data_IF_321096944834
#
_entry.id   IF_321096944834
#
_cell.length_a   1.000
_cell.length_b   1.000
_cell.length_c   1.000
_cell.angle_alpha   90.00
_cell.angle_beta   90.00
_cell.angle_gamma   90.00
#
_symmetry.space_group_name_H-M   'P 1'
#
loop_
_entity.id
_entity.type
_entity.pdbx_description
1 polymer ?
#
# COMPACT_ATOMS: atom_id res chain seq x y z
N UNK A 1 26.00 56.47 20.75
CA UNK A 1 25.77 55.14 20.71
C UNK A 1 25.00 54.56 19.86
N UNK A 2 25.30 53.96 18.60
CA UNK A 2 25.00 53.05 17.35
C UNK A 2 24.74 51.47 17.58
N UNK A 3 22.98 51.39 17.62
CA UNK A 3 22.85 50.07 17.93
C UNK A 3 23.40 49.14 16.08
N UNK A 4 23.84 48.35 16.41
CA UNK A 4 24.34 47.44 15.04
C UNK A 4 23.44 46.12 14.75
N UNK A 5 22.84 47.12 14.27
CA UNK A 5 21.30 45.46 13.49
C UNK A 5 22.40 44.49 12.64
N UNK A 6 22.56 43.42 13.52
CA UNK A 6 23.18 42.22 12.75
C UNK A 6 22.18 41.32 11.62
N UNK A 7 22.26 41.72 10.49
CA UNK A 7 21.64 40.80 9.11
C UNK A 7 22.28 39.35 8.74
N UNK A 8 21.15 38.23 9.24
CA UNK A 8 21.23 37.39 9.55
C UNK A 8 20.86 37.05 7.86
N UNK A 9 21.34 36.87 6.74
CA UNK A 9 21.50 36.30 5.55
C UNK A 9 21.26 34.78 5.30
N UNK A 10 20.05 34.56 5.02
CA UNK A 10 19.47 33.04 4.71
C UNK A 10 20.07 32.80 3.67
N UNK A 11 20.92 31.77 3.36
CA UNK A 11 21.58 31.62 2.48
C UNK A 11 20.40 30.54 1.85
N UNK A 12 19.76 30.78 0.92
CA UNK A 12 19.01 29.97 0.41
C UNK A 12 20.40 28.73 -0.78
N UNK A 13 19.99 27.67 -0.24
CA UNK A 13 21.04 26.70 -0.88
C UNK A 13 20.24 26.59 -2.11
N UNK A 14 21.03 26.39 -3.55
CA UNK A 14 20.37 25.97 -4.38
C UNK A 14 19.51 24.79 -4.80
N UNK A 15 18.48 24.64 -4.68
CA UNK A 15 17.48 23.68 -5.35
C UNK A 15 18.24 23.03 -6.33
N UNK A 16 19.15 22.36 -6.73
CA UNK A 16 19.03 21.45 -8.10
C UNK A 16 18.21 19.93 -8.06
N UNK A 17 17.40 20.59 -9.08
CA UNK A 17 16.22 19.92 -9.71
C UNK A 17 17.04 19.12 -10.67
N UNK A 18 17.88 17.93 -10.76
CA UNK A 18 18.06 17.10 -11.69
C UNK A 18 16.86 15.79 -11.97
N UNK A 19 15.64 16.32 -12.49
CA UNK A 19 14.45 15.34 -12.20
C UNK A 19 14.57 14.89 -14.21
N UNK A 20 14.61 14.64 -14.70
CA UNK A 20 14.50 13.77 -15.46
C UNK A 20 12.84 13.76 -16.03
N UNK A 21 11.82 15.20 -16.22
CA UNK A 21 11.17 15.15 -16.72
C UNK A 21 11.36 15.33 -17.92
N UNK A 22 11.01 14.84 -18.75
CA UNK A 22 11.15 15.32 -20.43
C UNK A 22 10.42 16.53 -20.42
N UNK A 23 11.13 17.96 -20.86
CA UNK A 23 10.31 19.21 -20.49
C UNK A 23 9.02 18.98 -21.36
N UNK A 24 8.56 19.10 -20.56
CA UNK A 24 6.81 19.55 -20.62
C UNK A 24 6.76 20.76 -21.35
N UNK A 25 6.21 20.37 -22.70
CA UNK A 25 6.15 21.53 -23.66
C UNK A 25 5.61 22.83 -22.80
N UNK A 26 5.72 23.86 -22.98
CA UNK A 26 5.31 24.86 -22.01
C UNK A 26 3.44 24.43 -22.78
N UNK A 27 2.86 24.57 -21.83
CA UNK A 27 1.14 24.51 -21.74
C UNK A 27 0.65 22.74 -22.01
N UNK A 28 1.44 21.91 -21.93
CA UNK A 28 0.96 20.59 -21.81
C UNK A 28 0.88 20.23 -20.43
N UNK A 29 -0.59 19.42 -20.35
CA UNK A 29 -0.75 18.91 -18.59
C UNK A 29 -0.19 17.45 -18.79
N UNK A 30 0.75 17.30 -17.37
CA UNK A 30 1.34 15.72 -17.25
C UNK A 30 0.47 14.88 -17.14
N UNK A 31 0.60 13.81 -17.70
CA UNK A 31 -0.45 12.77 -18.15
C UNK A 31 0.39 11.60 -17.39
N UNK A 32 -0.74 11.15 -16.13
CA UNK A 32 0.05 9.68 -15.56
C UNK A 32 -0.94 8.38 -15.89
N UNK A 33 0.19 7.90 -16.30
CA UNK A 33 -1.20 6.26 -17.09
C UNK A 33 -1.12 5.33 -15.52
N UNK A 34 -2.24 4.85 -14.94
CA UNK A 34 -2.82 4.00 -13.74
C UNK A 34 -3.05 2.54 -14.42
N UNK A 35 -2.12 2.19 -14.31
CA UNK A 35 -2.98 0.62 -14.91
C UNK A 35 -3.52 -0.55 -13.46
N UNK A 36 -4.93 -1.14 -13.95
CA UNK A 36 -5.57 -1.34 -12.92
C UNK A 36 -6.55 -0.13 -12.39
N UNK A 37 -8.08 -0.51 -12.48
CA UNK A 37 -8.97 0.25 -12.17
C UNK A 37 -9.93 0.12 -10.93
N UNK A 38 -8.97 -0.43 -9.37
CA UNK A 38 -9.41 -0.27 -8.66
C UNK A 38 -9.61 0.81 -8.35
N UNK A 39 -9.77 0.46 -6.59
CA UNK A 39 -10.13 1.42 -5.53
C UNK A 39 -8.95 2.55 -5.42
N UNK A 40 -7.70 2.42 -6.00
CA UNK A 40 -6.40 2.85 -5.09
C UNK A 40 -6.39 3.84 -6.64
N UNK A 41 -6.63 3.49 -7.94
CA UNK A 41 -6.48 3.93 -9.00
C UNK A 41 -7.45 5.49 -8.97
N UNK A 42 -8.74 5.03 -8.22
CA UNK A 42 -9.90 6.02 -8.17
C UNK A 42 -9.45 6.57 -7.44
N UNK A 43 -8.21 6.91 -6.10
CA UNK A 43 -8.35 7.63 -5.12
C UNK A 43 -7.29 8.47 -5.34
N UNK A 44 -6.70 7.86 -6.63
CA UNK A 44 -5.42 8.70 -7.33
C UNK A 44 -5.85 9.66 -8.18
N UNK A 45 -6.60 9.27 -8.67
CA UNK A 45 -7.72 9.98 -9.53
C UNK A 45 -8.27 11.42 -9.10
N UNK A 46 -8.80 11.25 -7.57
CA UNK A 46 -9.57 12.24 -6.69
C UNK A 46 -7.94 12.87 -6.06
N UNK A 47 -6.88 12.24 -6.44
CA UNK A 47 -5.82 13.58 -5.36
C UNK A 47 -5.05 14.02 -6.99
N UNK A 48 -5.12 13.62 -8.07
CA UNK A 48 -4.79 14.37 -9.14
C UNK A 48 -5.29 15.67 -9.70
N UNK A 49 -6.76 16.04 -8.96
CA UNK A 49 -7.37 16.89 -9.68
C UNK A 49 -6.84 18.01 -9.05
N UNK A 50 -6.40 17.95 -7.96
CA UNK A 50 -5.82 19.22 -7.19
C UNK A 50 -4.80 20.30 -7.12
N UNK A 51 -3.73 18.77 -8.07
CA UNK A 51 -2.24 19.02 -8.79
C UNK A 51 -2.53 19.03 -10.27
N UNK A 52 -3.48 19.28 -11.01
CA UNK A 52 -3.51 19.30 -12.60
C UNK A 52 -3.15 18.66 -13.26
N UNK A 53 -2.72 17.13 -12.82
CA UNK A 53 -2.66 16.27 -13.40
C UNK A 53 -3.69 15.51 -14.39
N UNK A 54 -3.23 15.29 -15.31
CA UNK A 54 -4.53 14.04 -16.50
C UNK A 54 -4.02 12.84 -15.72
N UNK A 55 -4.96 12.23 -15.35
CA UNK A 55 -5.18 10.65 -15.36
C UNK A 55 -5.60 9.71 -16.41
N UNK A 56 -4.86 8.88 -17.10
CA UNK A 56 -5.07 8.12 -18.04
C UNK A 56 -5.28 6.71 -17.19
N UNK A 57 -6.21 5.36 -17.90
CA UNK A 57 -6.39 4.37 -16.72
C UNK A 57 -6.55 2.82 -18.07
N UNK A 58 -5.83 2.10 -17.72
CA UNK A 58 -5.71 0.82 -18.35
C UNK A 58 -6.73 0.00 -17.19
N UNK A 59 -7.72 -0.15 -17.65
CA UNK A 59 -8.99 -0.99 -16.61
C UNK A 59 -9.28 -2.14 -17.15
N UNK A 60 -9.38 -3.42 -16.59
CA UNK A 60 -10.19 -4.62 -16.87
C UNK A 60 -11.33 -4.70 -17.81
N UNK A 61 -12.03 -3.57 -17.22
CA UNK A 61 -13.52 -3.23 -17.54
C UNK A 61 -14.13 -1.63 -17.12
N UNK A 62 -14.95 -1.13 -18.11
CA UNK A 62 -15.69 -0.07 -17.96
C UNK A 62 -16.19 0.27 -16.39
N UNK A 63 -16.43 -0.78 -15.56
CA UNK A 63 -17.24 -1.02 -14.55
C UNK A 63 -16.54 -1.07 -13.70
N UNK A 64 -15.20 -1.30 -13.63
CA UNK A 64 -14.33 -1.10 -12.50
C UNK A 64 -13.92 0.48 -11.47
N UNK A 65 -13.84 0.34 -10.72
CA UNK A 65 -13.86 1.44 -9.54
C UNK A 65 -13.63 3.01 -10.10
N UNK A 66 -12.14 3.28 -10.81
CA UNK A 66 -11.82 3.80 -11.26
C UNK A 66 -12.24 4.40 -12.42
N UNK A 67 -12.65 3.86 -13.68
CA UNK A 67 -13.72 4.04 -14.48
C UNK A 67 -14.86 4.46 -14.59
N UNK A 68 -15.17 4.19 -13.62
CA UNK A 68 -16.64 5.40 -13.20
C UNK A 68 -16.53 6.67 -13.10
N UNK A 69 -15.00 7.25 -12.93
CA UNK A 69 -14.94 8.28 -12.59
C UNK A 69 -13.62 9.10 -13.25
N UNK A 70 -12.85 8.66 -13.72
CA UNK A 70 -11.54 8.46 -14.71
C UNK A 70 -12.37 8.63 -16.23
N UNK A 71 -12.10 10.24 -16.79
CA UNK A 71 -12.20 10.34 -17.92
C UNK A 71 -11.65 9.76 -19.33
N UNK A 72 -10.85 9.56 -18.93
CA UNK A 72 -9.61 9.23 -20.06
C UNK A 72 -9.19 7.35 -19.55
N UNK A 73 -10.23 6.70 -20.22
CA UNK A 73 -10.39 4.93 -19.98
C UNK A 73 -9.54 4.20 -21.07
N UNK A 74 -9.20 3.25 -21.27
CA UNK A 74 -8.52 2.40 -22.15
C UNK A 74 -8.95 0.71 -21.73
N UNK A 75 -10.00 0.46 -22.18
CA UNK A 75 -10.46 -1.12 -21.23
C UNK A 75 -9.74 -2.21 -22.13
N UNK A 76 -8.94 -2.96 -21.16
CA UNK A 76 -7.43 -3.98 -21.80
C UNK A 76 -7.55 -4.62 -20.47
N UNK A 77 -6.83 -6.04 -21.39
CA UNK A 77 -5.87 -6.65 -20.78
C UNK A 77 -4.37 -6.19 -20.49
N UNK A 78 -4.06 -5.81 -18.59
CA UNK A 78 -2.73 -5.88 -18.46
C UNK A 78 -1.83 -6.88 -18.90
N UNK A 79 -1.99 -7.83 -19.10
CA UNK A 79 -0.94 -9.01 -19.30
C UNK A 79 -0.45 -9.10 -20.71
N UNK A 80 -1.42 -8.39 -21.81
CA UNK A 80 -1.18 -7.92 -23.57
C UNK A 80 -0.10 -7.18 -23.61
N UNK A 81 1.00 -7.72 -24.03
CA UNK A 81 1.95 -6.32 -24.40
C UNK A 81 1.59 -5.75 -25.27
N UNK A 82 0.78 -5.42 -26.55
CA UNK A 82 0.17 -5.20 -27.22
C UNK A 82 -0.48 -3.65 -26.85
N UNK A 83 -1.54 -4.21 -26.05
CA UNK A 83 -2.72 -2.86 -25.46
C UNK A 83 -2.08 -2.08 -24.25
N UNK A 84 -1.13 -2.78 -23.36
CA UNK A 84 -0.02 -1.57 -22.34
C UNK A 84 0.87 -1.19 -23.02
N UNK A 85 1.82 -1.71 -24.21
CA UNK A 85 2.70 -0.72 -25.31
C UNK A 85 1.93 0.17 -25.23
N UNK A 86 0.31 0.36 -25.91
CA UNK A 86 0.11 1.39 -27.03
C UNK A 86 -0.58 2.12 -25.89
N UNK A 87 -1.03 1.70 -24.61
CA UNK A 87 -1.61 2.71 -23.54
C UNK A 87 -0.14 3.64 -23.06
N UNK A 88 0.60 2.96 -22.73
CA UNK A 88 2.21 3.92 -22.21
C UNK A 88 2.72 3.96 -23.10
N UNK A 89 2.57 4.44 -24.43
CA UNK A 89 3.32 5.44 -24.99
C UNK A 89 2.59 6.64 -25.52
N UNK A 90 1.45 7.03 -24.13
CA UNK A 90 0.29 8.33 -24.57
C UNK A 90 0.53 8.52 -22.96
N UNK A 91 1.47 8.44 -22.20
CA UNK A 91 1.88 8.25 -20.51
C UNK A 91 3.19 9.10 -20.58
N UNK A 92 3.53 10.28 -19.24
CA UNK A 92 4.65 10.86 -19.13
C UNK A 92 5.36 9.81 -18.32
N UNK A 93 4.75 9.24 -17.61
CA UNK A 93 4.95 8.35 -16.23
C UNK A 93 3.44 7.29 -16.72
N UNK A 94 4.22 5.81 -15.88
CA UNK A 94 3.62 4.53 -15.56
C UNK A 94 3.46 4.09 -14.03
N UNK A 95 2.00 4.28 -13.69
CA UNK A 95 2.09 3.76 -12.34
C UNK A 95 1.01 2.43 -12.32
N UNK A 96 0.42 1.87 -10.83
CA UNK A 96 -0.33 0.87 -10.70
C UNK A 96 -1.26 1.23 -9.38
N UNK A 97 -2.08 0.37 -9.96
CA UNK A 97 -3.35 0.30 -8.73
C UNK A 97 -3.59 -1.22 -7.92
N UNK A 98 -2.28 -2.31 -8.92
CA UNK A 98 -2.08 -3.13 -8.25
C UNK A 98 -0.86 -3.68 -8.81
N UNK A 99 -0.12 -5.17 -8.21
CA UNK A 99 1.67 -5.15 -8.43
C UNK A 99 1.42 -6.81 -9.47
N UNK A 100 0.61 -6.86 -9.87
CA UNK A 100 0.37 -8.26 -11.00
C UNK A 100 0.82 -7.93 -12.75
N UNK A 101 0.73 -6.69 -12.82
CA UNK A 101 1.61 -6.54 -14.49
C UNK A 101 2.81 -7.23 -14.75
N UNK A 102 2.75 -8.52 -15.41
CA UNK A 102 4.03 -9.16 -15.40
C UNK A 102 5.43 -8.42 -15.53
N UNK A 103 6.58 -8.91 -14.91
CA UNK A 103 7.70 -8.06 -14.65
C UNK A 103 8.32 -7.80 -16.03
N UNK A 104 8.54 -9.09 -16.81
CA UNK A 104 9.12 -8.75 -18.00
C UNK A 104 8.41 -8.13 -19.30
N UNK A 105 6.97 -7.90 -19.24
CA UNK A 105 6.93 -7.10 -19.75
C UNK A 105 7.28 -5.24 -19.47
N UNK A 106 7.16 -4.91 -18.03
CA UNK A 106 7.34 -3.94 -17.50
C UNK A 106 9.25 -3.49 -17.98
N UNK A 107 9.79 -4.37 -18.05
CA UNK A 107 11.54 -4.48 -18.89
C UNK A 107 11.23 -3.85 -20.01
N UNK A 108 10.42 -4.44 -20.58
CA UNK A 108 10.47 -4.21 -22.07
C UNK A 108 9.98 -2.26 -22.34
N UNK A 109 8.97 -1.95 -21.49
CA UNK A 109 8.68 -0.98 -21.46
C UNK A 109 9.55 0.13 -21.28
N UNK A 110 10.90 0.13 -19.94
CA UNK A 110 11.40 0.68 -19.50
C UNK A 110 12.34 0.83 -20.89
N UNK A 111 13.08 -0.35 -21.43
CA UNK A 111 13.70 -0.71 -22.77
C UNK A 111 13.69 0.39 -23.94
N UNK A 112 11.88 0.67 -23.98
CA UNK A 112 11.29 0.94 -25.30
C UNK A 112 11.31 2.81 -24.41
N UNK A 113 12.11 3.05 -23.32
CA UNK A 113 12.02 4.48 -22.70
C UNK A 113 10.70 5.27 -22.29
N UNK A 114 9.78 4.14 -21.66
CA UNK A 114 8.49 4.58 -21.25
C UNK A 114 9.41 4.62 -19.53
N UNK A 115 9.02 5.73 -18.80
CA UNK A 115 8.93 5.46 -17.38
C UNK A 115 8.14 4.63 -16.32
N UNK A 116 8.30 3.80 -16.07
CA UNK A 116 7.78 2.91 -15.33
C UNK A 116 8.38 2.71 -13.80
N UNK A 117 7.25 3.50 -13.10
CA UNK A 117 7.74 3.79 -10.93
C UNK A 117 6.45 3.13 -10.48
N UNK A 118 6.76 2.40 -9.17
CA UNK A 118 7.72 1.67 -9.24
C UNK A 118 8.32 1.03 -10.40
N UNK A 119 9.80 1.14 -10.78
CA UNK A 119 10.31 0.60 -11.61
C UNK A 119 10.22 -1.03 -11.96
N UNK A 120 10.31 -2.14 -12.60
CA UNK A 120 10.32 -3.31 -12.18
C UNK A 120 11.53 -4.17 -11.77
N UNK A 121 12.70 -3.65 -11.30
CA UNK A 121 13.56 -4.13 -10.79
C UNK A 121 13.10 -3.65 -9.02
N UNK A 122 12.59 -2.56 -8.62
CA UNK A 122 11.87 -2.38 -7.23
C UNK A 122 10.46 -3.66 -7.23
N UNK A 123 9.70 -3.43 -8.25
CA UNK A 123 8.44 -4.11 -8.29
C UNK A 123 8.27 -5.45 -7.63
N UNK A 124 9.31 -6.22 -8.34
CA UNK A 124 9.78 -7.74 -8.61
C UNK A 124 9.08 -8.07 -6.58
N UNK A 125 9.83 -7.32 -6.24
CA UNK A 125 9.78 -7.84 -4.61
C UNK A 125 8.36 -7.21 -3.82
N UNK A 126 7.95 -6.89 -4.37
CA UNK A 126 6.47 -6.90 -3.79
C UNK A 126 5.19 -8.12 -4.92
N UNK A 127 6.14 -9.03 -5.47
CA UNK A 127 5.27 -9.91 -6.80
C UNK A 127 5.89 -10.93 -6.60
N UNK A 128 7.34 -11.17 -5.98
CA UNK A 128 7.44 -12.62 -5.36
C UNK A 128 8.49 -12.54 -3.65
N UNK A 129 7.69 -13.21 -2.86
CA UNK A 129 7.84 -13.56 -1.68
C UNK A 129 9.63 -14.43 -1.67
N UNK A 130 9.67 -15.13 -2.46
CA UNK A 130 12.00 -15.56 -2.13
C UNK A 130 12.03 -14.90 -2.56
N UNK A 131 11.91 -13.93 -3.46
CA UNK A 131 12.81 -12.73 -4.05
C UNK A 131 12.87 -11.43 -3.07
N UNK A 132 12.08 -10.93 -2.35
CA UNK A 132 11.96 -10.20 -1.06
C UNK A 132 12.68 -10.59 -0.14
N UNK A 133 12.28 -11.88 0.46
CA UNK A 133 13.10 -12.55 1.23
C UNK A 133 14.39 -12.71 1.37
N UNK A 134 14.89 -13.22 0.08
CA UNK A 134 16.30 -13.43 -0.17
C UNK A 134 16.95 -12.03 -0.08
N UNK A 135 16.34 -10.64 -0.80
CA UNK A 135 16.84 -9.54 -0.91
C UNK A 135 17.08 -8.89 0.60
N UNK A 136 15.65 -8.78 1.26
CA UNK A 136 15.64 -8.32 2.64
C UNK A 136 16.87 -9.19 3.64
N UNK A 137 16.66 -10.28 3.61
CA UNK A 137 17.63 -11.03 4.83
C UNK A 137 19.17 -10.36 4.25
N UNK A 138 20.10 -10.46 2.77
CA UNK A 138 20.57 -9.79 2.26
C UNK A 138 21.30 -8.59 3.07
N UNK A 139 20.23 -7.55 3.39
CA UNK A 139 20.10 -6.29 3.29
C UNK A 139 20.27 -6.19 5.09
N UNK A 140 20.00 -7.38 6.08
CA UNK A 140 19.47 -7.37 7.14
C UNK A 140 19.04 -6.66 7.93
N UNK A 141 17.83 -6.72 7.19
CA UNK A 141 16.36 -6.78 7.48
C UNK A 141 16.03 -7.60 8.51
N UNK A 142 15.20 -7.42 9.59
CA UNK A 142 14.75 -8.46 10.33
C UNK A 142 13.41 -9.23 9.24
N UNK A 143 13.35 -10.08 9.33
CA UNK A 143 12.66 -11.14 8.43
C UNK A 143 12.40 -12.54 9.12
N UNK A 144 11.39 -12.94 8.84
CA UNK A 144 11.19 -14.61 9.57
C UNK A 144 12.41 -15.39 8.65
N UNK A 145 12.74 -15.94 9.16
CA UNK A 145 13.67 -17.36 8.62
C UNK A 145 12.64 -17.73 7.58
N UNK A 146 13.33 -18.34 6.54
CA UNK A 146 12.37 -18.84 5.28
C UNK A 146 13.60 -19.61 4.46
N UNK A 147 12.96 -20.34 3.65
CA UNK A 147 13.04 -21.73 2.79
C UNK A 147 12.53 -21.65 1.75
N UNK A 148 12.74 -21.18 0.59
CA UNK A 148 12.16 -21.51 -0.96
C UNK A 148 12.27 -23.34 -1.08
N UNK A 149 10.85 -24.21 -1.19
CA UNK A 149 10.82 -25.57 -0.98
C UNK A 149 10.02 -25.52 -2.51
N UNK A 150 10.24 -27.01 -3.00
CA UNK A 150 9.41 -27.45 -4.33
C UNK A 150 8.81 -28.71 -3.95
N UNK A 151 9.19 -29.21 -3.17
CA UNK A 151 8.31 -30.18 -2.67
C UNK A 151 8.08 -30.41 -0.98
N UNK A 152 6.99 -31.47 -0.79
CA UNK A 152 6.39 -32.07 0.44
C UNK A 152 7.49 -32.04 1.76
N UNK A 153 8.59 -32.98 1.10
CA UNK A 153 9.53 -33.36 2.23
C UNK A 153 10.61 -32.27 2.60
N UNK A 154 11.00 -31.35 1.47
CA UNK A 154 11.71 -30.38 1.76
C UNK A 154 11.30 -29.14 2.63
N UNK A 155 9.49 -29.23 2.43
CA UNK A 155 9.19 -28.63 3.34
C UNK A 155 8.79 -28.84 4.96
N UNK A 156 8.78 -30.22 5.21
CA UNK A 156 8.35 -31.09 6.34
C UNK A 156 10.17 -31.00 7.06
N UNK A 157 11.26 -30.65 6.14
CA UNK A 157 12.79 -30.73 6.89
C UNK A 157 12.54 -29.60 7.33
N UNK A 158 12.05 -28.50 6.77
CA UNK A 158 12.36 -26.97 7.40
C UNK A 158 11.92 -26.66 8.09
N UNK A 159 10.15 -27.32 8.25
CA UNK A 159 9.24 -27.48 9.74
C UNK A 159 9.84 -28.23 11.06
N UNK A 160 10.90 -29.02 10.55
CA UNK A 160 11.45 -30.07 11.80
C UNK A 160 12.67 -29.57 11.99
N UNK A 161 13.58 -28.39 11.32
CA UNK A 161 14.44 -27.50 11.70
C UNK A 161 13.72 -26.52 12.58
N UNK A 162 13.16 -25.56 11.69
CA UNK A 162 12.60 -24.47 12.57
C UNK A 162 11.82 -24.86 13.99
N UNK A 163 10.77 -25.63 14.33
CA UNK A 163 10.15 -26.04 14.52
C UNK A 163 8.62 -25.68 14.35
N UNK A 164 7.40 -26.67 15.18
CA UNK A 164 5.96 -26.27 14.53
C UNK A 164 5.45 -25.82 15.29
N UNK A 165 4.59 -24.76 15.19
CA UNK A 165 4.09 -24.76 13.43
C UNK A 165 5.14 -23.80 12.87
N UNK A 166 4.70 -24.04 11.38
CA UNK A 166 5.41 -23.16 10.51
C UNK A 166 4.69 -22.23 9.28
N UNK A 167 5.11 -21.07 8.51
CA UNK A 167 3.94 -21.23 7.65
C UNK A 167 4.40 -21.19 6.00
N UNK A 168 3.58 -21.72 5.44
CA UNK A 168 3.28 -21.83 4.26
C UNK A 168 3.18 -21.06 3.16
N UNK A 169 3.43 -20.38 2.23
CA UNK A 169 3.23 -19.12 1.37
C UNK A 169 3.68 -19.45 -0.14
N UNK A 170 2.84 -19.35 -0.81
CA UNK A 170 2.82 -19.44 -2.26
C UNK A 170 4.26 -18.08 -2.69
N UNK A 171 5.08 -18.57 -4.21
CA UNK A 171 6.17 -17.32 -3.88
C UNK A 171 5.45 -15.88 -4.62
N UNK A 172 4.10 -16.34 -5.58
CA UNK A 172 3.45 -15.36 -6.19
C UNK A 172 2.09 -15.57 -5.85
N UNK A 173 1.18 -14.61 -6.26
CA UNK A 173 0.12 -14.80 -6.93
C UNK A 173 -0.94 -14.76 -5.45
N UNK A 174 -0.03 -14.87 -4.37
CA UNK A 174 -1.35 -14.64 -3.20
C UNK A 174 -1.31 -13.57 -2.61
N UNK A 175 -2.96 -12.96 -2.21
CA UNK A 175 -3.27 -11.76 -1.55
C UNK A 175 -4.08 -12.26 -0.47
N UNK A 176 -4.31 -10.91 0.64
CA UNK A 176 -5.63 -11.25 1.37
C UNK A 176 -5.89 -12.37 1.51
N UNK A 177 -4.64 -13.29 2.47
CA UNK A 177 -4.41 -14.57 3.14
C UNK A 177 -4.85 -15.64 2.18
N UNK A 178 -4.81 -15.33 1.13
CA UNK A 178 -4.61 -16.40 -0.31
C UNK A 178 -3.75 -16.73 -0.03
N UNK A 179 -3.43 -18.58 -0.25
CA UNK A 179 -1.91 -19.24 -0.80
C UNK A 179 -1.19 -18.60 0.32
N UNK A 180 -1.65 -18.77 1.60
CA UNK A 180 -0.85 -18.71 3.04
C UNK A 180 -2.06 -20.11 3.97
N UNK A 181 -0.74 -21.02 4.51
CA UNK A 181 -1.44 -22.10 5.02
C UNK A 181 -0.31 -22.25 6.46
N UNK A 182 -1.10 -22.27 7.59
CA UNK A 182 -0.38 -22.68 8.99
C UNK A 182 -0.25 -24.17 9.13
N UNK A 183 0.35 -24.65 9.15
CA UNK A 183 1.11 -26.04 9.27
C UNK A 183 1.81 -26.54 10.83
N UNK A 184 0.94 -27.11 11.63
CA UNK A 184 0.77 -27.52 12.56
C UNK A 184 2.29 -29.10 12.97
N UNK A 185 1.84 -29.73 11.99
CA UNK A 185 3.12 -30.60 12.11
C UNK A 185 3.35 -31.10 10.03
N UNK A 186 4.45 -31.93 10.45
CA UNK A 186 5.00 -32.90 9.43
C UNK A 186 4.12 -33.19 8.27
N UNK A 187 2.82 -33.69 9.00
CA UNK A 187 1.58 -34.43 7.94
C UNK A 187 1.33 -33.58 7.05
N UNK A 188 0.97 -32.28 7.25
CA UNK A 188 0.45 -31.23 6.38
C UNK A 188 0.77 -30.91 5.58
N UNK A 189 2.21 -31.25 5.60
CA UNK A 189 3.10 -30.30 5.01
C UNK A 189 2.62 -30.57 2.92
N UNK A 190 2.12 -32.07 2.98
CA UNK A 190 1.67 -32.23 1.91
C UNK A 190 0.24 -31.12 1.12
N UNK A 191 -0.73 -30.36 2.14
CA UNK A 191 -1.56 -29.95 1.66
C UNK A 191 -1.10 -28.49 0.71
N UNK A 192 -0.60 -28.06 0.56
CA UNK A 192 -0.18 -26.96 0.02
C UNK A 192 0.09 -27.08 -1.55
N UNK A 193 0.88 -28.64 -1.65
CA UNK A 193 1.22 -28.70 -2.83
C UNK A 193 -0.06 -29.52 -3.84
N UNK A 194 -0.77 -29.86 -2.87
CA UNK A 194 -2.14 -31.05 -3.35
C UNK A 194 -2.85 -29.38 -3.77
N UNK A 195 -2.83 -28.69 -3.28
CA UNK A 195 -4.03 -27.26 -3.56
C UNK A 195 -3.92 -27.05 -4.93
N UNK A 196 -2.25 -26.47 -5.14
CA UNK A 196 -1.96 -25.58 -6.21
C UNK A 196 -1.64 -26.35 -7.46
N UNK A 197 -1.06 -28.25 -7.04
CA UNK A 197 -0.60 -28.69 -8.19
C UNK A 197 0.87 -28.45 -8.39
N UNK A 198 1.64 -28.54 -9.50
CA UNK A 198 2.84 -29.14 -9.61
C UNK A 198 3.63 -27.84 -10.62
N UNK A 199 4.48 -27.99 -9.40
CA UNK A 199 5.56 -26.54 -10.39
C UNK A 199 5.15 -25.43 -9.19
N UNK A 200 4.35 -25.14 -8.59
CA UNK A 200 4.44 -23.92 -7.93
C UNK A 200 5.06 -23.92 -6.97
N UNK A 201 6.02 -22.62 -6.82
CA UNK A 201 6.91 -22.29 -5.58
C UNK A 201 5.96 -21.82 -4.33
N UNK A 202 6.69 -22.76 -3.39
CA UNK A 202 6.01 -22.43 -2.09
C UNK A 202 7.43 -22.27 -0.98
N UNK A 203 6.93 -21.27 0.03
CA UNK A 203 8.39 -20.45 0.15
C UNK A 203 7.95 -20.93 2.00
N UNK A 204 8.55 -21.59 2.51
CA UNK A 204 8.31 -22.00 4.29
C UNK A 204 9.30 -20.93 4.61
N UNK A 205 7.98 -20.43 6.22
CA UNK A 205 8.34 -19.20 7.17
C UNK A 205 8.37 -20.02 8.57
N UNK A 206 9.02 -19.47 9.08
CA UNK A 206 8.96 -19.20 10.86
C UNK A 206 7.59 -18.86 11.01
N UNK A 207 6.77 -19.43 11.76
CA UNK A 207 5.48 -18.82 12.28
C UNK A 207 5.80 -18.13 13.56
N UNK A 208 5.71 -16.68 12.84
CA UNK A 208 5.98 -15.57 13.80
C UNK A 208 5.08 -15.47 15.01
N UNK A 209 5.15 -15.93 16.51
CA UNK A 209 4.37 -15.44 17.38
C UNK A 209 4.22 -13.89 17.22
N UNK A 210 2.92 -13.07 16.84
CA UNK A 210 3.38 -11.64 17.50
C UNK A 210 2.38 -11.05 17.95
N UNK A 211 1.90 -9.69 18.65
CA UNK A 211 1.19 -9.27 19.59
C UNK A 211 0.37 -8.13 18.66
N UNK A 212 0.92 -7.38 17.42
CA UNK A 212 0.09 -6.84 16.75
C UNK A 212 0.80 -6.55 15.55
N UNK A 213 0.17 -6.43 14.36
CA UNK A 213 0.81 -6.59 13.42
C UNK A 213 0.80 -4.34 13.26
N UNK A 214 1.97 -3.87 12.45
CA UNK A 214 2.15 -2.71 12.44
C UNK A 214 2.49 -2.13 10.26
N UNK A 215 2.08 -1.03 9.89
CA UNK A 215 2.70 -0.70 8.74
C UNK A 215 3.18 0.55 9.00
N UNK A 216 4.36 0.66 8.10
CA UNK A 216 5.52 1.50 7.85
C UNK A 216 4.81 2.40 6.42
N UNK A 217 4.64 3.83 5.85
CA UNK A 217 4.61 3.66 4.68
C UNK A 217 5.55 4.87 4.16
N UNK A 218 6.12 4.96 3.36
CA UNK A 218 7.36 6.02 3.07
C UNK A 218 6.49 6.23 1.62
N UNK A 219 6.83 7.64 1.01
CA UNK A 219 6.78 8.10 -0.21
C UNK A 219 8.52 8.12 -0.25
N UNK A 220 8.86 7.87 -1.71
CA UNK A 220 10.35 8.32 -2.34
C UNK A 220 10.17 8.59 -4.03
N UNK A 221 10.69 9.79 -4.08
CA UNK A 221 11.02 10.47 -5.35
C UNK A 221 12.72 9.94 -6.46
N UNK A 222 12.42 9.78 -7.37
CA UNK A 222 13.70 9.49 -7.67
C UNK A 222 14.96 10.65 -7.61
N UNK A 223 14.43 11.46 -7.00
CA UNK A 223 15.69 12.49 -6.77
C UNK A 223 16.38 12.32 -4.95
N UNK A 224 15.78 11.34 -4.88
CA UNK A 224 15.88 10.63 -3.26
C UNK A 224 15.15 11.24 -2.25
N UNK A 225 14.56 12.04 -2.66
CA UNK A 225 13.38 12.80 -1.41
C UNK A 225 12.89 11.60 -1.03
N UNK A 226 12.64 11.55 0.59
CA UNK A 226 11.62 10.30 1.24
C UNK A 226 10.96 10.97 2.16
N UNK A 227 9.75 10.49 2.17
CA UNK A 227 8.87 10.95 3.58
C UNK A 227 7.93 9.57 4.26
N UNK A 228 8.78 9.90 5.61
CA UNK A 228 7.93 8.53 6.18
C UNK A 228 6.76 9.09 7.12
N UNK A 229 5.55 8.10 7.13
CA UNK A 229 4.35 8.84 7.75
C UNK A 229 4.65 7.86 9.42
N UNK A 230 3.58 8.54 10.12
CA UNK A 230 3.81 8.05 11.37
C UNK A 230 2.97 6.44 11.03
N UNK A 231 3.66 5.54 12.19
CA UNK A 231 3.31 4.17 11.80
C UNK A 231 2.38 4.14 12.64
N UNK A 232 1.41 3.20 11.78
CA UNK A 232 -0.18 2.59 12.23
C UNK A 232 -0.04 1.20 12.77
N UNK A 233 -0.80 0.75 13.58
CA UNK A 233 -1.28 -0.53 13.73
C UNK A 233 -2.49 -0.62 12.85
N UNK A 234 -2.65 -2.25 12.22
CA UNK A 234 -3.60 -2.93 11.48
C UNK A 234 -4.26 -4.25 12.23
N UNK A 235 -5.51 -4.38 12.20
CA UNK A 235 -5.77 -5.11 12.77
C UNK A 235 -6.85 -5.94 11.58
N UNK A 236 -6.33 -6.92 11.62
CA UNK A 236 -6.40 -7.71 10.59
C UNK A 236 -8.28 -9.12 11.35
N UNK A 237 -8.96 -9.37 10.02
CA UNK A 237 -9.60 -10.48 10.65
C UNK A 237 -9.37 -11.48 9.41
N UNK A 238 -9.23 -12.93 9.51
CA UNK A 238 -8.97 -13.54 8.41
C UNK A 238 -7.82 -13.24 7.11
N UNK A 239 -7.28 -12.53 7.70
CA UNK A 239 -6.20 -11.83 6.76
C UNK A 239 -6.43 -10.81 6.17
N UNK A 240 -7.36 -9.96 6.64
CA UNK A 240 -8.01 -9.35 5.79
C UNK A 240 -7.77 -7.81 6.60
N UNK A 241 -7.25 -6.62 6.38
CA UNK A 241 -7.38 -5.36 7.30
C UNK A 241 -8.34 -4.93 7.54
N UNK A 242 -9.19 -4.87 8.57
CA UNK A 242 -10.69 -4.20 8.76
C UNK A 242 -10.48 -2.87 9.33
N UNK A 243 -9.42 -2.74 9.96
CA UNK A 243 -9.22 -0.66 11.01
C UNK A 243 -7.91 -0.85 11.38
N UNK A 244 -7.25 0.50 10.76
CA UNK A 244 -5.99 0.97 11.34
C UNK A 244 -6.36 1.76 11.98
N UNK A 245 -5.52 1.96 13.14
CA UNK A 245 -5.15 3.48 14.35
C UNK A 245 -3.73 4.02 14.11
N UNK A 246 -3.70 4.90 13.74
CA UNK A 246 -2.77 6.27 13.39
C UNK A 246 -2.56 7.07 14.62
N UNK A 247 -0.92 7.68 15.24
CA UNK A 247 0.06 6.46 15.15
C UNK A 247 -0.47 5.46 16.36
N UNK A 248 0.14 4.10 15.92
CA UNK A 248 0.29 2.94 16.60
C UNK A 248 -0.21 3.36 18.03
N UNK A 249 -1.15 3.01 18.88
CA UNK A 249 -1.07 3.09 20.06
C UNK A 249 -0.18 2.25 21.12
N UNK A 250 0.21 2.89 22.06
CA UNK A 250 0.96 2.53 23.11
C UNK A 250 2.65 1.60 22.38
N UNK A 251 2.72 2.24 20.80
CA UNK A 251 4.14 2.39 20.81
C UNK A 251 5.24 3.66 20.72
N UNK A 252 6.21 3.75 21.86
CA UNK A 252 6.97 4.28 21.63
C UNK A 252 8.14 5.21 20.42
N UNK A 253 8.03 6.54 20.85
CA UNK A 253 9.10 6.96 19.85
C UNK A 253 10.20 6.44 18.99
N UNK A 254 10.88 5.70 20.14
CA UNK A 254 12.14 5.21 19.70
C UNK A 254 11.76 3.97 18.67
N UNK A 255 11.07 3.65 18.97
CA UNK A 255 10.67 1.79 17.86
C UNK A 255 9.93 2.61 16.88
N UNK A 256 8.76 3.51 17.09
CA UNK A 256 8.51 3.99 15.71
C UNK A 256 9.27 4.56 14.71
N UNK A 257 10.26 5.43 15.47
CA UNK A 257 11.38 5.81 14.84
C UNK A 257 12.27 4.52 14.33
N UNK A 258 12.48 3.70 14.50
CA UNK A 258 13.26 2.56 14.16
C UNK A 258 12.29 1.75 12.95
N UNK A 259 11.24 2.00 13.24
CA UNK A 259 10.49 1.38 11.61
C UNK A 259 10.21 1.99 10.76
N UNK A 260 10.09 3.35 10.90
CA UNK A 260 10.15 4.38 10.07
C UNK A 260 11.61 3.94 8.90
N UNK A 261 13.21 4.53 9.75
CA UNK A 261 13.89 3.76 9.61
C UNK A 261 14.20 2.76 8.91
N UNK A 262 13.65 1.74 9.23
CA UNK A 262 13.23 0.05 8.31
C UNK A 262 12.96 0.26 6.97
N UNK A 263 11.58 0.99 7.02
CA UNK A 263 10.89 1.29 5.89
C UNK A 263 11.68 2.53 4.87
N UNK A 264 12.74 3.31 5.06
CA UNK A 264 13.63 4.41 4.19
C UNK A 264 14.83 3.45 3.55
N UNK A 265 14.98 2.97 4.61
CA UNK A 265 16.01 1.96 4.52
C UNK A 265 16.04 0.93 3.09
N UNK A 266 14.85 0.15 3.70
CA UNK A 266 14.11 -0.74 2.13
C UNK A 266 13.80 -0.10 0.99
N UNK A 267 13.29 1.26 1.24
CA UNK A 267 12.85 1.90 0.04
C UNK A 267 14.22 2.44 -0.56
N UNK A 268 14.86 2.89 0.05
CA UNK A 268 16.62 3.25 -0.65
C UNK A 268 16.95 2.01 -1.65
N UNK A 269 17.04 1.22 -0.65
CA UNK A 269 17.83 -0.14 -0.82
C UNK A 269 17.49 -0.98 -2.54
N UNK A 270 16.04 -0.82 -2.48
CA UNK A 270 15.09 -1.15 -3.70
C UNK A 270 14.79 -0.24 -4.87
N UNK A 271 15.35 1.10 -4.27
CA UNK A 271 15.18 1.80 -5.97
C UNK A 271 13.58 2.24 -5.50
N UNK A 272 12.81 1.97 -4.54
CA UNK A 272 11.55 2.05 -4.73
C UNK A 272 11.00 3.54 -5.24
N UNK A 273 10.16 3.63 -6.28
CA UNK A 273 9.54 4.95 -6.62
C UNK A 273 8.46 5.14 -6.44
N UNK A 274 7.83 6.33 -5.63
CA UNK A 274 6.29 6.01 -5.33
C UNK A 274 5.59 6.00 -4.19
N UNK A 275 5.06 5.14 -3.47
CA UNK A 275 4.88 4.98 -2.26
C UNK A 275 5.25 3.28 -2.12
N UNK A 276 5.42 3.06 -0.87
CA UNK A 276 6.00 1.74 -0.38
C UNK A 276 5.56 1.57 1.32
N UNK A 277 4.64 0.20 1.33
CA UNK A 277 4.24 -0.19 2.63
C UNK A 277 5.19 -1.07 3.15
N UNK A 278 5.33 -0.86 4.14
CA UNK A 278 5.76 -2.35 4.97
C UNK A 278 5.01 -2.91 5.53
N UNK A 279 4.38 -3.85 5.85
CA UNK A 279 3.77 -4.65 6.93
C UNK A 279 4.69 -5.14 7.81
N UNK A 280 4.68 -5.02 9.12
CA UNK A 280 5.37 -5.68 10.01
C UNK A 280 4.70 -6.32 11.22
N UNK A 281 5.11 -7.23 11.71
CA UNK A 281 4.71 -8.46 12.64
C UNK A 281 5.73 -8.10 14.38
N UNK A 282 5.06 -7.45 15.03
CA UNK A 282 5.63 -6.86 16.54
C UNK A 282 5.50 -7.69 17.17
N UNK A 283 6.58 -8.60 17.70
CA UNK A 283 6.56 -9.62 19.12
C UNK A 283 6.32 -9.22 20.32
N UNK A 284 6.56 -9.51 21.11
CA UNK A 284 5.64 -10.04 22.36
C UNK A 284 7.19 -8.80 23.19
N UNK A 285 8.68 -9.02 22.99
CA UNK A 285 9.48 -8.33 23.31
C UNK A 285 9.76 -7.03 22.61
N UNK A 286 8.44 -6.54 21.79
CA UNK A 286 8.80 -4.99 20.95
C UNK A 286 9.37 -5.14 19.49
N UNK A 287 10.26 -5.96 19.36
CA UNK A 287 10.98 -6.45 18.05
C UNK A 287 10.14 -6.39 16.99
N UNK A 288 10.12 -6.08 16.18
CA UNK A 288 9.49 -6.11 14.42
C UNK A 288 10.48 -7.43 13.66
N UNK A 289 9.60 -8.25 12.64
CA UNK A 289 9.95 -8.45 11.49
C UNK A 289 9.07 -7.97 10.00
N UNK A 290 9.69 -7.78 9.35
CA UNK A 290 8.48 -7.57 8.24
C UNK A 290 8.27 -8.65 7.47
N UNK A 291 6.72 -8.12 7.24
CA UNK A 291 6.05 -9.42 6.43
C UNK A 291 5.62 -9.20 5.47
N UNK A 292 5.70 -8.12 4.77
CA UNK A 292 5.09 -7.91 3.74
C UNK A 292 5.76 -6.61 2.46
N UNK A 293 5.84 -6.61 1.79
CA UNK A 293 6.34 -5.22 0.81
C UNK A 293 4.62 -5.01 -0.38
N UNK A 294 3.87 -3.53 -0.32
CA UNK A 294 3.39 -3.07 -1.08
C UNK A 294 3.91 -2.26 -1.81
N UNK A 295 4.29 -2.03 -3.19
CA UNK A 295 4.93 -0.31 -3.63
C UNK A 295 3.89 -0.18 -5.07
N UNK A 296 2.90 0.17 -3.72
CA UNK A 296 1.79 1.31 -4.15
C UNK A 296 0.71 2.14 -3.17
N UNK A 297 0.20 2.79 -3.40
CA UNK A 297 -0.55 3.09 -1.94
C UNK A 297 -1.41 2.15 -1.42
N UNK A 298 -1.62 2.08 0.20
CA UNK A 298 -2.33 0.58 0.81
C UNK A 298 -2.91 1.04 1.73
N UNK A 299 -3.66 0.12 1.82
CA UNK A 299 -5.11 -0.06 2.68
C UNK A 299 -4.71 0.40 3.70
N UNK A 300 -3.74 0.18 4.57
CA UNK A 300 -3.68 0.36 5.79
C UNK A 300 -3.01 2.64 5.99
N UNK A 301 -2.90 2.89 4.91
CA UNK A 301 -2.60 4.12 4.60
C UNK A 301 -3.82 4.94 3.82
N UNK A 302 -5.05 4.65 4.34
CA UNK A 302 -6.23 5.19 3.63
C UNK A 302 -6.39 5.90 4.67
N UNK A 303 -6.37 6.23 6.07
CA UNK A 303 -6.12 6.96 6.62
C UNK A 303 -5.42 8.61 6.33
N UNK A 304 -4.64 8.63 5.60
CA UNK A 304 -3.93 9.47 5.47
C UNK A 304 -4.58 11.02 4.26
N UNK A 305 -5.59 10.37 3.93
CA UNK A 305 -6.72 11.02 2.98
C UNK A 305 -6.86 12.34 4.06
N UNK A 306 -7.77 12.04 4.83
CA UNK A 306 -8.71 12.92 6.17
C UNK A 306 -7.48 13.41 7.45
N UNK A 307 -6.64 12.48 7.72
CA UNK A 307 -5.50 12.34 8.86
C UNK A 307 -4.50 13.12 8.29
N UNK A 308 -3.88 12.72 7.16
CA UNK A 308 -2.12 13.38 7.02
C UNK A 308 -2.92 14.74 6.78
N UNK A 309 -1.46 15.77 6.49
CA UNK A 309 -1.30 17.11 5.98
C UNK A 309 -1.31 16.89 4.38
N UNK A 310 -0.55 15.69 4.17
CA UNK A 310 -0.84 15.02 2.24
C UNK A 310 -0.89 13.75 2.28
N UNK A 311 -2.12 13.23 1.51
CA UNK A 311 -2.47 11.66 1.77
C UNK A 311 -1.40 11.00 0.72
N UNK A 312 -0.91 9.48 1.16
CA UNK A 312 -0.64 8.90 -0.05
C UNK A 312 -0.62 8.63 -1.09
N UNK A 313 -2.00 9.25 -1.53
CA UNK A 313 -2.51 9.31 -2.68
C UNK A 313 -1.28 10.17 -3.61
N UNK A 314 -1.60 11.62 -3.20
CA UNK A 314 -0.67 12.61 -3.49
C UNK A 314 0.84 12.71 -3.22
N UNK A 315 1.41 12.03 -2.56
CA UNK A 315 2.82 11.91 -2.23
C UNK A 315 3.05 10.80 -3.16
N UNK A 316 2.57 9.84 -3.76
CA UNK A 316 2.55 8.93 -4.65
C UNK A 316 2.47 9.89 -5.88
N UNK A 317 1.45 10.48 -6.34
CA UNK A 317 1.65 11.42 -7.52
C UNK A 317 3.06 12.09 -7.60
N UNK A 318 3.32 13.18 -6.53
CA UNK A 318 4.53 13.73 -6.16
C UNK A 318 5.96 12.88 -6.64
N UNK A 319 5.76 11.60 -6.14
CA UNK A 319 6.82 10.86 -6.03
C UNK A 319 6.95 10.41 -7.60
N UNK A 320 6.09 9.84 -8.00
CA UNK A 320 6.18 9.26 -9.62
C UNK A 320 6.66 10.27 -10.31
N UNK A 321 6.24 11.80 -9.92
CA UNK A 321 6.21 12.63 -10.91
C UNK A 321 7.98 13.78 -10.84
N UNK A 322 8.49 13.02 -9.77
CA UNK A 322 9.59 13.99 -9.15
C UNK A 322 9.16 15.33 -8.57
N UNK A 323 8.32 15.20 -8.21
CA UNK A 323 7.68 16.41 -7.57
C UNK A 323 8.00 16.89 -5.75
N UNK A 324 8.51 17.64 -5.46
CA UNK A 324 8.57 17.90 -3.93
C UNK A 324 7.57 17.34 -3.40
N UNK A 325 7.71 16.34 -2.50
CA UNK A 325 6.66 15.47 -1.51
C UNK A 325 6.35 16.67 0.03
N UNK A 326 5.08 15.60 0.15
CA UNK A 326 4.39 17.13 0.98
C UNK A 326 4.66 16.84 2.79
N UNK A 327 4.12 16.97 3.31
CA UNK A 327 4.15 16.55 4.83
C UNK A 327 3.20 15.44 4.81
N UNK A 328 4.03 14.50 5.12
CA UNK A 328 3.18 13.16 5.80
C UNK A 328 2.66 13.06 7.51
N UNK A 329 2.73 14.32 8.03
CA UNK A 329 2.22 14.36 9.45
C UNK A 329 0.84 14.10 9.56
N UNK A 330 0.36 13.68 10.90
CA UNK A 330 -1.06 13.90 10.82
C UNK A 330 -1.10 14.87 11.48
N UNK A 331 -2.54 15.23 10.99
CA UNK A 331 -3.75 16.18 11.26
C UNK A 331 -3.83 16.49 13.44
N UNK A 332 -4.12 15.12 13.57
CA UNK A 332 -5.22 15.26 14.71
C UNK A 332 -4.01 14.05 15.41
N UNK A 333 -4.28 14.14 16.96
CA UNK A 333 -3.48 13.51 17.78
C UNK A 333 -3.98 11.60 17.44
N UNK A 334 -5.36 11.05 17.11
CA UNK A 334 -5.77 10.28 16.87
C UNK A 334 -6.00 9.97 15.45
N UNK A 335 -6.13 9.07 14.54
CA UNK A 335 -7.02 9.12 13.25
C UNK A 335 -6.74 7.53 13.32
N UNK A 336 -8.76 6.86 13.03
CA UNK A 336 -8.97 5.57 12.88
C UNK A 336 -9.49 4.96 11.98
N UNK A 337 -8.85 4.55 10.81
CA UNK A 337 -9.83 4.22 9.27
C UNK A 337 -10.40 2.41 9.42
N UNK A 338 -11.73 2.51 9.26
CA UNK A 338 -12.68 1.54 9.54
C UNK A 338 -12.80 0.65 7.89
N UNK A 339 -12.37 -0.32 7.54
CA UNK A 339 -12.75 -0.43 5.99
C UNK A 339 -14.40 -1.13 6.14
N UNK A 340 -15.08 -0.50 5.22
CA UNK A 340 -16.71 -1.19 4.88
C UNK A 340 -16.59 -1.99 3.67
N UNK A 341 -17.40 -3.53 4.04
CA UNK A 341 -17.18 -4.42 3.46
C UNK A 341 -18.69 -4.37 2.76
N UNK A 342 -19.22 -4.98 1.76
CA UNK A 342 -20.26 -5.73 1.34
C UNK A 342 -21.30 -5.76 2.25
N UNK A 343 -22.55 -5.77 2.61
CA UNK A 343 -23.02 -6.34 3.64
C UNK A 343 -24.28 -6.61 3.02
N UNK A 344 -25.56 -6.16 4.09
CA UNK A 344 -27.10 -6.85 3.69
C UNK A 344 -27.69 -4.92 3.40
N UNK A 345 -26.90 -3.61 3.40
CA UNK A 345 -27.38 -2.47 2.81
C UNK A 345 -26.84 -2.35 1.39
N UNK A 346 -27.66 -2.82 0.72
CA UNK A 346 -27.19 -2.46 -1.06
C UNK A 346 -27.37 -1.02 -1.81
N UNK A 347 -28.11 0.06 -1.02
CA UNK A 347 -27.83 1.58 -1.17
C UNK A 347 -27.35 2.21 0.04
N UNK A 348 -25.76 1.79 -0.44
CA UNK A 348 -24.75 2.78 0.70
C UNK A 348 -25.16 4.33 0.50
N UNK A 349 -25.62 5.09 -0.65
CA UNK A 349 -25.47 7.10 -0.08
C UNK A 349 -26.77 7.01 0.41
N UNK A 350 -27.75 5.99 0.22
CA UNK A 350 -28.81 6.60 1.60
C UNK A 350 -27.88 6.47 2.40
N UNK A 351 -27.62 5.54 3.13
CA UNK A 351 -27.04 4.93 4.78
C UNK A 351 -26.62 6.21 4.83
N UNK A 352 -25.56 7.02 4.05
CA UNK A 352 -24.85 8.21 4.39
C UNK A 352 -25.69 8.95 5.63
N UNK A 353 -27.35 9.19 5.41
CA UNK A 353 -27.91 10.01 5.98
C UNK A 353 -27.34 10.19 7.40
N UNK A 354 -27.50 8.65 7.65
CA UNK A 354 -27.44 8.40 9.16
C UNK A 354 -25.95 8.56 10.18
N UNK A 355 -25.22 7.87 9.10
CA UNK A 355 -23.27 8.07 9.26
C UNK A 355 -22.90 9.54 10.00
N UNK A 356 -23.60 10.50 8.64
CA UNK A 356 -22.96 11.87 9.26
C UNK A 356 -24.21 12.87 9.72
N UNK A 357 -25.53 12.83 10.23
CA UNK A 357 -26.47 13.08 11.25
C UNK A 357 -25.50 12.67 12.44
N UNK A 358 -25.14 11.78 12.44
CA UNK A 358 -24.72 11.38 13.96
C UNK A 358 -23.20 12.00 14.25
N UNK A 359 -22.29 11.44 13.06
CA UNK A 359 -21.16 11.95 13.14
C UNK A 359 -20.71 13.49 12.30
N UNK A 360 -20.79 14.39 12.44
CA UNK A 360 -19.70 15.64 11.29
C UNK A 360 -19.18 15.72 10.76
N UNK A 361 -18.42 14.92 11.82
CA UNK A 361 -16.83 15.05 11.62
C UNK A 361 -16.12 13.42 10.67
N UNK A 362 -16.96 12.48 10.29
CA UNK A 362 -17.09 11.63 10.13
C UNK A 362 -16.61 11.70 8.06
N UNK A 363 -15.40 10.95 7.67
CA UNK A 363 -15.11 10.92 6.66
C UNK A 363 -15.67 10.27 6.15
N UNK A 364 -16.19 9.56 4.73
CA UNK A 364 -16.37 8.33 3.90
C UNK A 364 -15.85 8.68 2.24
N UNK A 365 -15.25 7.33 2.49
CA UNK A 365 -14.85 7.05 0.73
C UNK A 365 -15.40 5.63 0.57
N UNK A 366 -16.66 6.15 -0.51
CA UNK A 366 -17.24 4.68 -1.38
C UNK A 366 -16.55 4.62 -2.77
N UNK A 367 -16.30 2.98 -2.77
CA UNK A 367 -16.13 2.60 -4.40
C UNK A 367 -16.23 2.69 -5.27
N UNK A 368 -17.75 2.95 -5.34
CA UNK A 368 -18.51 2.86 -6.50
C UNK A 368 -18.62 1.18 -6.74
N UNK A 369 -18.28 -0.17 -6.01
CA UNK A 369 -17.79 -1.46 -6.46
C UNK A 369 -19.49 -2.09 -6.10
N UNK A 370 -20.12 -2.81 -7.02
CA UNK A 370 -20.83 -3.42 -6.42
C UNK A 370 -20.82 -3.90 -5.30
N UNK A 371 -21.55 -4.46 -4.20
CA UNK A 371 -22.37 -4.50 -3.30
C UNK A 371 -21.92 -5.98 -3.59
N UNK A 372 -20.79 -6.98 -2.28
CA UNK A 372 -20.99 -8.35 -2.38
C UNK A 372 -20.15 -8.41 -1.17
N UNK A 373 -21.10 -9.86 -0.33
CA UNK A 373 -20.12 -10.09 1.32
C UNK A 373 -18.59 -10.59 0.70
N UNK A 374 -18.25 -9.75 1.96
CA UNK A 374 -16.37 -9.91 1.62
C UNK A 374 -16.03 -8.72 0.99
N UNK A 375 -16.34 -7.91 0.00
CA UNK A 375 -15.63 -6.98 -0.78
C UNK A 375 -15.63 -6.06 -0.19
N UNK A 376 -14.45 -5.00 0.46
CA UNK A 376 -14.27 -3.95 0.43
C UNK A 376 -14.88 -2.82 -0.83
N UNK A 377 -16.16 -2.44 -0.37
CA UNK A 377 -17.03 -0.92 -1.30
C UNK A 377 -16.60 0.43 -0.60
N UNK A 378 -15.64 0.81 0.53
CA UNK A 378 -15.69 1.96 1.22
C UNK A 378 -14.63 1.82 2.33
N UNK A 379 -14.35 2.94 2.71
CA UNK A 379 -14.15 2.72 4.14
C UNK A 379 -14.08 4.22 4.88
N UNK A 380 -13.92 4.05 6.18
CA UNK A 380 -14.88 5.18 6.87
C UNK A 380 -13.24 5.79 7.66
N UNK A 381 -13.41 6.85 7.99
CA UNK A 381 -12.14 7.52 8.90
C UNK A 381 -12.56 8.38 9.85
N UNK A 382 -12.58 8.23 11.42
CA UNK A 382 -12.62 9.57 12.25
C UNK A 382 -11.53 9.64 13.38
N UNK A 383 -11.41 10.85 13.54
CA UNK A 383 -10.05 11.50 14.49
C UNK A 383 -10.66 12.30 15.31
N UNK A 384 -9.68 12.70 16.06
CA UNK A 384 -9.77 13.89 17.77
C UNK A 384 -8.49 13.37 18.60
N UNK A 385 -8.74 13.61 19.49
CA UNK A 385 -7.62 13.97 20.86
C UNK A 385 -8.10 12.52 21.40
N UNK A 386 -9.21 11.65 21.24
CA UNK A 386 -9.57 10.84 22.38
C UNK A 386 -9.63 9.27 21.50
N UNK A 387 -8.79 8.18 20.92
CA UNK A 387 -8.66 7.29 20.67
C UNK A 387 -9.83 6.62 20.52
N UNK A 388 -10.28 6.33 22.25
CA UNK A 388 -11.53 5.85 22.19
C UNK A 388 -13.10 6.14 21.18
N UNK A 389 -13.03 7.36 21.67
CA UNK A 389 -14.18 8.18 21.14
C UNK A 389 -13.92 8.14 19.19
N UNK A 390 -12.38 8.13 18.66
CA UNK A 390 -12.62 7.88 17.25
C UNK A 390 -12.88 6.38 16.95
N UNK A 391 -12.71 5.87 17.40
CA UNK A 391 -12.69 4.11 17.66
C UNK A 391 -14.08 3.85 17.47
N UNK A 392 -15.01 4.00 18.26
CA UNK A 392 -16.29 3.87 18.39
C UNK A 392 -17.14 4.78 17.28
N UNK A 393 -16.83 5.92 17.03
CA UNK A 393 -17.21 6.63 15.63
C UNK A 393 -17.26 5.75 14.34
N UNK A 394 -15.74 5.38 14.13
CA UNK A 394 -15.08 4.60 12.89
C UNK A 394 -16.18 3.19 12.85
N UNK A 395 -15.97 2.73 14.00
CA UNK A 395 -16.96 1.64 14.08
C UNK A 395 -18.34 1.67 13.90
N UNK A 396 -18.41 2.00 14.40
CA UNK A 396 -20.32 2.40 14.20
C UNK A 396 -20.20 2.78 12.95
N UNK A 397 -20.13 3.51 12.42
CA UNK A 397 -20.34 4.12 10.79
C UNK A 397 -19.92 2.46 9.88
N UNK A 398 -18.82 2.47 10.19
CA UNK A 398 -18.24 1.28 8.89
C UNK A 398 -19.82 -0.36 9.59
N UNK A 399 -19.75 -0.61 10.58
CA UNK A 399 -20.89 -1.80 11.00
C UNK A 399 -22.45 -0.80 10.81
N UNK A 400 -22.88 0.24 11.04
CA UNK A 400 -23.67 1.18 10.08
C UNK A 400 -24.19 0.67 8.38
N UNK A 401 -22.86 0.84 7.92
CA UNK A 401 -23.07 0.69 6.62
C UNK A 401 -22.77 -0.79 6.01
N UNK A 402 -22.47 -2.04 6.77
CA UNK A 402 -22.64 -2.97 6.62
C UNK A 402 -23.80 -4.03 6.97
N UNK A 403 -24.82 -2.94 6.83
CA UNK A 403 -26.14 -3.91 7.57
C UNK A 403 -26.43 -4.18 9.20
N UNK A 404 -25.45 -4.16 9.80
CA UNK A 404 -26.01 -3.92 11.59
C UNK A 404 -26.51 -2.69 12.45
N UNK A 405 -27.53 -3.01 12.14
CA UNK A 405 -28.91 -1.91 12.55
C UNK A 405 -28.61 -1.56 14.06
N UNK A 406 -28.09 -2.28 15.00
CA UNK A 406 -27.71 -2.49 16.59
C UNK A 406 -26.85 -1.72 16.95
N UNK A 407 -26.05 -0.85 16.20
CA UNK A 407 -24.49 -0.50 17.05
C UNK A 407 -24.75 1.33 17.27
#
# INVERSE_FOLDING_TARGET
MQQAASSCSRRRLPVIVTGTLRRVRRGQTVSVGIIGGGQLARMMHAASIGLGINVRLLAESPDTSAALVVHDVTVGDYTDPATVRSFAAECDVVTFDHEHVPTGLLRDLESAGVVVRPGPAALVHAQDKAIMRDRLTGLGAPCPASRVVTDAPALAAFGNEQGWPIMAKTSRGGYDGKGVWRLDSADQAGDPFERLGDGVQIIGEEFVDFTRELSALVARSPSGQAAAYPISESVQRNGICVETTTPAPGLDDERAAAAQQLALMIAHELGVVGMLAVELMQRGDGSVVVNELAMRPHNTGHWTIDGAHTSQFENHLRAVLDLPLGDPSSKEPWTVMTNVFGGSIDDLPSALLHCFARDRRLRVQLYGKQIRPGRKVGHVTSYGDDLEQARKRARHAAAYLMGDANV
#
